data_IF_316819758718
#
_entry.id   IF_316819758718
#
_cell.length_a   1.000
_cell.length_b   1.000
_cell.length_c   1.000
_cell.angle_alpha   90.00
_cell.angle_beta   90.00
_cell.angle_gamma   90.00
#
_symmetry.space_group_name_H-M   'P 1'
#
loop_
_entity.id
_entity.type
_entity.pdbx_description
1 polymer ?
#
# COMPACT_ATOMS: atom_id res chain seq x y z
N UNK A 1 -6.86 -6.39 8.34
CA UNK A 1 -7.43 -7.45 6.61
C UNK A 1 -6.31 -8.51 7.07
N UNK A 2 -6.69 -9.47 6.81
CA UNK A 2 -6.02 -10.79 6.70
C UNK A 2 -5.00 -11.16 5.95
N UNK A 3 -3.88 -11.40 5.89
CA UNK A 3 -3.04 -11.72 4.59
C UNK A 3 -3.59 -12.44 3.73
N UNK A 4 -3.69 -12.06 2.68
CA UNK A 4 -4.08 -12.75 1.11
C UNK A 4 -3.14 -13.93 1.07
N UNK A 5 -1.35 -13.99 1.65
CA UNK A 5 -0.72 -14.85 1.35
C UNK A 5 -0.80 -16.41 1.83
N UNK A 6 -1.14 -16.00 3.69
CA UNK A 6 -1.02 -16.43 4.46
C UNK A 6 -2.45 -17.52 5.21
N UNK A 7 -3.16 -16.13 5.17
CA UNK A 7 -4.35 -15.90 5.38
C UNK A 7 -4.66 -15.88 7.05
N UNK A 8 -3.28 -14.93 7.57
CA UNK A 8 -3.06 -14.64 9.03
C UNK A 8 -3.61 -13.15 9.52
N UNK A 9 -4.21 -13.17 10.26
CA UNK A 9 -4.51 -11.76 10.97
C UNK A 9 -2.93 -11.18 10.80
N UNK A 10 -3.13 -9.79 10.51
CA UNK A 10 -2.30 -8.53 10.29
C UNK A 10 -2.01 -7.79 11.83
N UNK A 11 -1.16 -7.33 11.83
CA UNK A 11 -0.66 -5.84 13.10
C UNK A 11 -0.85 -4.85 12.62
N UNK A 12 -1.53 -4.42 13.11
CA UNK A 12 -1.18 -2.58 13.14
C UNK A 12 -0.05 -2.07 13.88
N UNK A 13 0.75 -1.42 13.04
CA UNK A 13 1.97 -0.28 13.21
C UNK A 13 1.96 0.78 12.53
N UNK A 14 2.88 1.49 13.26
CA UNK A 14 3.11 2.98 12.56
C UNK A 14 4.48 2.87 11.88
N UNK A 15 4.70 3.96 11.02
CA UNK A 15 5.98 4.07 10.31
C UNK A 15 6.55 4.92 11.65
N UNK A 16 7.82 4.51 11.49
CA UNK A 16 8.61 5.78 12.33
C UNK A 16 9.05 6.98 11.58
N UNK A 17 9.25 7.94 12.43
CA UNK A 17 9.02 9.21 12.25
C UNK A 17 10.28 9.97 11.49
N UNK A 18 11.32 8.68 11.19
CA UNK A 18 12.84 8.89 10.81
C UNK A 18 12.36 8.76 8.95
N UNK A 19 10.94 8.81 8.52
CA UNK A 19 10.86 7.93 7.42
C UNK A 19 11.20 8.82 5.87
N UNK A 20 12.16 8.71 5.09
CA UNK A 20 12.05 9.57 4.00
C UNK A 20 11.20 10.31 2.83
N UNK A 21 10.21 9.21 2.87
CA UNK A 21 9.29 9.12 1.57
C UNK A 21 7.81 10.17 2.22
N UNK A 22 7.77 10.84 3.54
CA UNK A 22 6.83 11.82 3.72
C UNK A 22 5.93 10.65 4.05
N UNK A 23 6.18 9.54 4.81
CA UNK A 23 4.98 8.50 5.72
C UNK A 23 5.31 8.30 6.93
N UNK A 24 6.06 9.35 7.51
CA UNK A 24 6.25 9.30 8.80
C UNK A 24 4.92 9.19 9.80
N UNK A 25 4.69 8.42 10.66
CA UNK A 25 3.65 7.99 11.92
C UNK A 25 2.53 8.27 10.99
N UNK A 26 2.63 7.64 9.82
CA UNK A 26 1.24 6.66 8.82
C UNK A 26 1.06 5.43 9.65
N UNK A 27 -0.17 4.86 9.67
CA UNK A 27 -0.52 3.70 10.19
C UNK A 27 -1.03 3.03 9.34
N UNK A 28 0.05 1.44 9.05
CA UNK A 28 -0.27 0.40 8.29
C UNK A 28 -0.26 -0.67 8.59
N UNK A 29 -0.94 -1.70 8.06
CA UNK A 29 -0.94 -3.43 8.34
C UNK A 29 0.26 -4.52 7.93
N UNK A 30 0.89 -4.82 8.65
CA UNK A 30 1.64 -5.81 8.37
C UNK A 30 1.40 -6.89 8.84
N UNK A 31 1.68 -8.36 7.78
CA UNK A 31 1.74 -9.33 8.31
C UNK A 31 3.33 -10.19 9.09
N UNK A 32 3.27 -10.43 10.30
CA UNK A 32 4.17 -11.21 10.74
C UNK A 32 4.31 -11.85 9.99
N UNK A 33 4.01 -13.12 10.13
CA UNK A 33 4.77 -14.38 9.42
C UNK A 33 4.81 -14.16 7.82
N UNK A 34 4.69 -13.15 7.02
CA UNK A 34 5.36 -13.40 5.69
C UNK A 34 6.20 -12.31 5.38
N UNK A 35 6.64 -11.64 6.55
CA UNK A 35 7.55 -10.86 7.23
C UNK A 35 7.13 -8.79 5.82
N UNK A 36 6.35 -8.53 5.73
CA UNK A 36 5.57 -8.08 4.47
C UNK A 36 4.45 -6.97 5.50
N UNK A 37 4.35 -5.57 4.43
CA UNK A 37 3.59 -5.10 5.02
C UNK A 37 1.93 -5.23 3.57
N UNK A 38 1.57 -5.11 4.01
CA UNK A 38 0.33 -5.34 3.75
C UNK A 38 -0.79 -4.20 3.03
N UNK A 39 -1.14 -3.05 3.54
CA UNK A 39 -1.48 -2.04 3.09
C UNK A 39 -1.52 -0.65 4.14
N UNK A 40 -1.18 0.72 4.18
CA UNK A 40 -2.43 1.72 4.82
C UNK A 40 -3.53 1.83 5.23
N UNK A 41 -3.59 2.09 6.71
CA UNK A 41 -4.87 1.68 7.87
C UNK A 41 -5.78 3.27 7.59
N UNK A 42 -4.68 4.09 6.69
CA UNK A 42 -5.41 5.41 6.53
C UNK A 42 -6.15 5.80 5.40
N UNK A 43 -6.63 6.82 5.54
CA UNK A 43 -7.37 7.39 4.31
C UNK A 43 -6.72 8.07 3.02
N UNK A 44 -5.75 8.33 3.35
CA UNK A 44 -4.80 9.05 2.29
C UNK A 44 -4.06 8.41 1.11
N UNK A 45 -4.67 9.14 0.63
CA UNK A 45 -4.53 8.84 -0.88
C UNK A 45 -5.98 8.02 -1.84
N UNK A 46 -6.86 7.89 -1.27
CA UNK A 46 -7.76 7.34 -1.18
C UNK A 46 -9.23 8.51 -1.99
N UNK A 47 -9.40 8.52 -3.02
CA UNK A 47 -10.81 9.51 -4.05
C UNK A 47 -11.30 8.69 -4.62
N UNK A 48 -13.03 8.94 -5.06
CA UNK A 48 -13.92 8.34 -5.85
C UNK A 48 -13.36 8.81 -7.17
N UNK A 49 -12.86 9.46 -7.32
CA UNK A 49 -11.76 10.06 -8.74
C UNK A 49 -10.71 8.50 -9.28
N UNK A 50 -10.55 8.03 -8.23
CA UNK A 50 -9.73 6.92 -8.24
C UNK A 50 -10.63 5.58 -9.56
N UNK A 51 -9.16 5.01 -10.22
CA UNK A 51 -9.89 4.01 -11.13
C UNK A 51 -10.23 3.00 -9.75
N UNK A 52 -11.16 2.41 -10.09
CA UNK A 52 -12.07 1.19 -9.57
C UNK A 52 -11.06 -0.23 -9.04
N UNK A 53 -10.45 -0.70 -8.04
CA UNK A 53 -10.17 -1.72 -8.04
C UNK A 53 -11.08 -3.10 -8.44
N UNK A 54 -10.49 -4.50 -8.08
CA UNK A 54 -11.46 -5.74 -8.79
C UNK A 54 -12.60 -5.95 -7.57
N UNK A 55 -12.64 -5.52 -6.40
CA UNK A 55 -13.09 -5.64 -5.51
C UNK A 55 -14.44 -4.30 -5.53
N UNK A 56 -14.37 -3.58 -7.02
CA UNK A 56 -15.38 -2.13 -6.95
C UNK A 56 -15.26 -1.14 -6.03
N UNK A 57 -14.37 -0.95 -5.42
CA UNK A 57 -13.86 0.36 -4.36
C UNK A 57 -13.10 1.00 -5.09
N UNK A 58 -12.76 2.64 -5.05
CA UNK A 58 -12.04 3.46 -5.25
C UNK A 58 -10.84 2.64 -4.40
N UNK A 59 -9.22 2.71 -5.89
CA UNK A 59 -8.03 2.66 -5.61
C UNK A 59 -7.62 3.29 -4.33
N UNK A 60 -6.38 3.11 -3.88
CA UNK A 60 -5.34 4.12 -2.97
C UNK A 60 -4.40 4.51 -3.93
N UNK A 61 -3.94 5.84 -4.39
CA UNK A 61 -2.71 6.65 -5.13
C UNK A 61 -1.77 6.34 -3.83
N UNK A 62 -0.70 5.70 -4.01
CA UNK A 62 0.30 5.93 -4.23
C UNK A 62 1.66 6.50 -4.52
N UNK A 63 2.88 6.81 -3.90
CA UNK A 63 4.19 6.72 -4.64
C UNK A 63 5.15 6.04 -4.39
N UNK A 64 6.16 5.72 -5.55
CA UNK A 64 7.39 4.85 -5.61
C UNK A 64 8.32 5.83 -4.44
N UNK A 65 9.04 4.90 -3.33
CA UNK A 65 10.03 5.81 -2.72
C UNK A 65 11.17 5.76 -3.24
N UNK A 66 11.68 6.65 -2.88
CA UNK A 66 12.86 7.20 -3.28
C UNK A 66 14.19 6.10 -3.52
N UNK A 67 14.41 4.50 -2.39
CA UNK A 67 14.93 3.68 -2.79
C UNK A 67 14.22 2.32 -3.05
N UNK A 68 13.38 2.19 -3.99
CA UNK A 68 12.70 1.33 -4.86
C UNK A 68 13.80 0.04 -4.32
N UNK A 69 13.34 -0.91 -3.94
CA UNK A 69 13.73 -2.51 -3.77
C UNK A 69 12.89 -3.55 -4.96
N UNK A 70 13.78 -4.17 -5.60
CA UNK A 70 13.28 -4.78 -6.61
C UNK A 70 13.47 -3.99 -7.80
N UNK A 71 13.51 -5.01 -8.88
CA UNK A 71 13.62 -4.76 -10.54
C UNK A 71 12.47 -3.52 -10.96
N UNK A 72 13.27 -2.80 -11.40
CA UNK A 72 12.41 -1.38 -12.34
C UNK A 72 11.52 -1.27 -12.95
N UNK A 73 10.23 -1.86 -11.98
CA UNK A 73 8.75 -1.61 -12.85
C UNK A 73 8.67 0.34 -12.73
N UNK A 74 8.72 0.62 -11.99
CA UNK A 74 8.16 2.03 -11.56
C UNK A 74 9.49 2.99 -11.49
N UNK A 75 9.99 4.21 -11.90
CA UNK A 75 11.14 5.45 -11.40
C UNK A 75 10.22 6.16 -9.73
N UNK A 76 11.66 6.23 -8.92
CA UNK A 76 11.45 6.89 -7.96
C UNK A 76 10.37 7.96 -8.29
N UNK A 77 9.20 8.12 -7.44
CA UNK A 77 8.41 9.07 -7.34
C UNK A 77 7.02 9.26 -8.24
N UNK A 78 6.70 7.95 -8.94
CA UNK A 78 5.96 7.31 -9.98
C UNK A 78 5.06 7.45 -8.82
N UNK A 79 3.61 8.05 -9.60
CA UNK A 79 2.73 7.28 -8.93
C UNK A 79 2.28 5.62 -9.13
N UNK A 80 1.45 5.43 -8.42
CA UNK A 80 0.64 4.04 -8.83
C UNK A 80 -0.27 3.80 -7.62
N UNK A 81 -1.24 2.99 -8.47
CA UNK A 81 -2.67 2.69 -7.73
C UNK A 81 -3.21 1.31 -6.96
N UNK A 82 -3.11 1.28 -6.14
CA UNK A 82 -3.78 -0.35 -5.34
C UNK A 82 -4.83 -0.21 -4.85
N UNK A 83 -5.90 -1.67 -4.69
CA UNK A 83 -6.81 -2.06 -3.76
C UNK A 83 -6.23 -1.34 -2.32
N UNK A 84 -7.27 -0.54 -1.88
CA UNK A 84 -6.93 0.19 -0.47
C UNK A 84 -7.24 -0.94 0.70
N UNK A 85 -8.33 -1.76 0.60
CA UNK A 85 -8.35 -3.27 1.65
C UNK A 85 -7.30 -4.05 0.89
N UNK A 86 -6.66 -4.16 -0.02
CA UNK A 86 -5.74 -5.32 0.29
C UNK A 86 -6.26 -6.78 0.12
N UNK A 87 -7.68 -6.39 -0.67
CA UNK A 87 -8.41 -7.93 -0.66
C UNK A 87 -8.51 -8.53 -2.30
N UNK A 88 -7.98 -7.35 -2.92
CA UNK A 88 -7.38 -7.88 -4.71
C UNK A 88 -6.33 -7.66 -4.83
N UNK A 89 -5.64 -8.32 -5.94
CA UNK A 89 -4.34 -7.84 -6.96
C UNK A 89 -4.43 -6.73 -7.63
N UNK A 90 -5.09 -5.59 -7.36
CA UNK A 90 -5.20 -4.90 -8.53
C UNK A 90 -4.06 -4.18 -8.54
N UNK A 91 -3.29 -3.82 -9.77
CA UNK A 91 -1.91 -2.69 -9.45
C UNK A 91 -2.54 -1.85 -10.90
N UNK A 92 -2.22 -0.19 -10.58
CA UNK A 92 -2.28 0.22 -12.19
C UNK A 92 -1.20 1.72 -11.36
N UNK A 93 -0.59 1.75 -12.97
CA UNK A 93 0.14 2.83 -12.70
C UNK A 93 0.19 3.65 -14.10
N UNK A 94 1.01 4.92 -14.40
CA UNK A 94 1.15 5.85 -15.12
C UNK A 94 2.27 5.74 -16.25
#
# INVERSE_FOLDING_TARGET
PDCRRCGRPTIFRHVGTNNPNGNALRPYYACSPCNTFLTWADQRGISAENVRCHCDEPSRQDRVGKYPRGGKLLRPGALFWTCWQKQCDFFAHV
#
